data_IF_094144569951
#
_entry.id   IF_094144569951
#
_cell.length_a   1.000
_cell.length_b   1.000
_cell.length_c   1.000
_cell.angle_alpha   90.00
_cell.angle_beta   90.00
_cell.angle_gamma   90.00
#
_symmetry.space_group_name_H-M   'P 1'
#
loop_
_entity.id
_entity.type
_entity.pdbx_description
1 polymer ?
#
# COMPACT_ATOMS: atom_id res chain seq x y z
N UNK A 1 31.49 -7.17 -31.53
CA UNK A 1 31.64 -7.40 -30.04
C UNK A 1 32.23 -5.54 -28.98
N UNK A 2 30.87 -4.72 -28.49
CA UNK A 2 31.75 -3.76 -28.40
C UNK A 2 31.69 -4.27 -26.92
N UNK A 3 33.12 -3.74 -26.63
CA UNK A 3 33.82 -3.73 -25.38
C UNK A 3 33.46 -2.86 -24.58
N UNK A 4 32.42 -3.27 -23.62
CA UNK A 4 31.77 -2.42 -21.69
C UNK A 4 32.56 -1.63 -21.99
N UNK A 5 32.61 -0.30 -21.93
CA UNK A 5 34.02 0.87 -21.42
C UNK A 5 34.03 0.44 -20.32
N UNK A 6 35.19 -0.01 -19.50
CA UNK A 6 35.47 -0.14 -18.65
C UNK A 6 34.99 1.10 -17.03
N UNK A 7 34.10 1.91 -17.59
CA UNK A 7 33.79 2.57 -16.32
C UNK A 7 32.38 2.76 -16.23
N UNK A 8 31.98 1.40 -17.12
CA UNK A 8 30.20 1.01 -16.83
C UNK A 8 30.25 -0.25 -16.23
N UNK A 9 29.82 -1.06 -15.12
CA UNK A 9 28.91 -2.52 -15.49
C UNK A 9 27.29 -2.29 -14.98
N UNK A 10 27.35 -3.84 -15.88
CA UNK A 10 25.74 -4.39 -15.91
C UNK A 10 25.56 -4.99 -14.26
N UNK A 11 24.46 -4.29 -13.76
CA UNK A 11 23.78 -5.02 -12.46
C UNK A 11 22.48 -5.00 -13.22
N UNK A 12 22.26 -6.88 -12.27
CA UNK A 12 20.76 -7.15 -12.14
C UNK A 12 20.01 -6.86 -10.86
N UNK A 13 19.16 -5.76 -10.34
CA UNK A 13 18.52 -5.71 -9.47
C UNK A 13 17.67 -5.82 -8.89
N UNK A 14 16.35 -6.42 -7.98
CA UNK A 14 15.41 -5.31 -7.64
C UNK A 14 14.57 -4.33 -7.57
N UNK A 15 14.06 -3.77 -8.27
CA UNK A 15 13.84 -2.51 -8.74
C UNK A 15 12.34 -2.37 -8.87
N UNK A 16 11.37 -0.99 -8.55
CA UNK A 16 10.07 -0.82 -8.87
C UNK A 16 9.95 -0.77 -10.54
N UNK A 17 9.31 -1.49 -10.85
CA UNK A 17 8.97 -2.14 -12.32
C UNK A 17 7.54 -1.25 -12.81
N UNK A 18 6.91 -1.28 -12.35
CA UNK A 18 5.38 -0.58 -11.95
C UNK A 18 4.86 0.36 -11.02
N UNK A 19 3.87 1.53 -11.35
CA UNK A 19 3.50 2.09 -10.31
C UNK A 19 2.02 2.80 -10.53
N UNK A 20 1.11 2.17 -10.12
CA UNK A 20 -0.30 2.77 -10.34
C UNK A 20 -1.32 3.20 -9.28
N UNK A 21 -2.22 4.36 -9.30
CA UNK A 21 -2.64 4.98 -8.45
C UNK A 21 -4.42 4.66 -9.06
N UNK A 22 -5.42 4.81 -8.28
CA UNK A 22 -6.58 4.87 -8.06
C UNK A 22 -7.34 5.14 -7.20
N UNK A 23 -8.41 6.11 -7.02
CA UNK A 23 -9.03 6.66 -6.39
C UNK A 23 -10.70 5.94 -6.99
N UNK A 24 -11.71 5.35 -6.27
CA UNK A 24 -12.73 5.05 -6.33
C UNK A 24 -13.78 5.35 -5.27
N UNK A 25 -15.18 5.75 -5.89
CA UNK A 25 -16.34 6.08 -5.27
C UNK A 25 -17.00 5.05 -5.91
N UNK A 26 -18.25 4.56 -4.65
CA UNK A 26 -19.49 3.59 -5.22
C UNK A 26 -20.37 3.77 -4.54
N UNK A 27 -21.29 4.20 -5.35
CA UNK A 27 -23.08 4.13 -4.08
C UNK A 27 -23.03 2.26 -4.06
N UNK A 28 -23.64 2.22 -2.75
CA UNK A 28 -24.75 1.38 -2.03
C UNK A 28 -25.89 1.91 -1.38
N UNK A 29 -27.49 0.91 -1.58
CA UNK A 29 -27.92 0.93 -1.75
C UNK A 29 -28.70 -0.52 -1.00
N UNK A 30 -28.68 -0.06 0.40
CA UNK A 30 -29.06 -0.86 1.68
C UNK A 30 -30.57 -0.84 2.14
N UNK A 31 -31.04 -2.10 2.08
CA UNK A 31 -32.71 -2.21 3.00
C UNK A 31 -32.24 -2.33 4.53
N UNK A 32 -32.62 -1.61 5.08
CA UNK A 32 -32.72 -1.51 6.72
C UNK A 32 -33.95 -3.04 6.88
N UNK A 33 -34.28 -3.62 7.91
CA UNK A 33 -35.23 -4.14 8.31
C UNK A 33 -36.52 -3.53 8.64
N UNK A 34 -36.44 -2.09 9.68
CA UNK A 34 -37.63 -1.48 9.15
C UNK A 34 -37.36 0.22 8.31
N UNK A 35 -38.72 0.54 8.67
CA UNK A 35 -38.61 1.93 8.00
C UNK A 35 -37.62 3.00 8.61
N UNK A 36 -36.34 3.58 7.93
CA UNK A 36 -35.57 4.74 8.94
C UNK A 36 -36.43 5.71 8.85
N UNK A 37 -36.61 6.29 10.03
CA UNK A 37 -36.73 7.50 10.30
C UNK A 37 -35.37 8.81 10.13
N UNK A 38 -34.73 8.71 10.55
CA UNK A 38 -33.11 9.74 10.53
C UNK A 38 -31.84 8.32 10.52
N UNK A 39 -31.09 8.88 10.04
CA UNK A 39 -29.69 8.08 9.88
C UNK A 39 -28.79 9.01 11.04
N UNK A 40 -28.40 8.40 11.84
CA UNK A 40 -27.33 8.09 13.17
C UNK A 40 -26.14 8.23 12.99
N UNK A 41 -25.43 7.53 12.63
CA UNK A 41 -24.84 7.26 11.97
C UNK A 41 -23.94 6.38 10.81
N UNK A 42 -22.69 6.68 10.12
CA UNK A 42 -22.56 5.38 9.12
C UNK A 42 -20.98 5.38 9.19
N UNK A 43 -20.49 3.78 9.25
CA UNK A 43 -18.93 3.62 9.31
C UNK A 43 -19.09 2.41 8.84
N UNK A 44 -17.31 2.18 8.75
CA UNK A 44 -17.19 1.08 7.44
C UNK A 44 -15.94 0.39 8.55
N UNK A 45 -16.00 -0.57 8.52
CA UNK A 45 -15.06 -1.47 9.35
C UNK A 45 -14.61 -3.50 8.74
N UNK A 46 -13.91 -3.86 9.28
CA UNK A 46 -13.74 -4.99 8.51
C UNK A 46 -13.13 -5.35 6.85
N UNK A 47 -12.10 -4.05 6.74
CA UNK A 47 -11.79 -3.79 5.07
C UNK A 47 -10.17 -4.66 5.05
N UNK A 48 -10.70 -6.03 4.06
CA UNK A 48 -10.02 -7.00 3.53
C UNK A 48 -9.53 -6.64 2.02
N UNK A 49 -8.41 -6.90 1.65
CA UNK A 49 -8.16 -6.35 0.44
C UNK A 49 -6.57 -7.87 -0.12
N UNK A 50 -6.38 -7.97 -1.13
CA UNK A 50 -5.40 -8.68 -1.80
C UNK A 50 -5.23 -8.49 -3.29
N UNK A 51 -3.86 -8.38 -3.53
CA UNK A 51 -3.83 -7.68 -4.41
C UNK A 51 -3.02 -8.80 -5.83
N UNK A 52 -3.19 -8.42 -6.87
CA UNK A 52 -2.43 -10.02 -7.90
C UNK A 52 -2.37 -8.75 -9.47
N UNK A 53 -1.18 -9.13 -10.01
CA UNK A 53 -0.93 -8.79 -11.47
C UNK A 53 -2.02 -9.31 -12.34
N UNK A 54 -2.48 -8.68 -13.05
CA UNK A 54 -4.00 -9.25 -13.67
C UNK A 54 -3.01 -9.47 -15.02
N UNK A 55 -2.54 -8.32 -15.74
CA UNK A 55 -2.38 -8.55 -17.17
C UNK A 55 -0.77 -7.40 -16.60
N UNK A 56 0.27 -7.16 -18.23
CA UNK A 56 1.67 -6.58 -18.28
C UNK A 56 1.18 -5.09 -17.66
N UNK A 57 -0.01 -4.42 -18.37
CA UNK A 57 -0.14 -3.13 -17.61
C UNK A 57 -1.27 -3.17 -16.47
N UNK A 58 -1.89 -4.25 -15.78
CA UNK A 58 -2.84 -3.67 -14.88
C UNK A 58 -2.66 -4.36 -13.79
N UNK A 59 -3.24 -3.97 -12.34
CA UNK A 59 -2.90 -4.80 -11.07
C UNK A 59 -4.76 -4.34 -10.75
N UNK A 60 -5.13 -5.93 -9.96
CA UNK A 60 -6.57 -6.47 -9.73
C UNK A 60 -6.35 -6.07 -7.99
N UNK A 61 -7.14 -5.40 -7.38
CA UNK A 61 -7.42 -5.49 -5.97
C UNK A 61 -8.94 -5.94 -5.27
N UNK A 62 -8.71 -7.09 -5.29
CA UNK A 62 -10.22 -7.78 -5.09
C UNK A 62 -10.27 -6.93 -3.36
N UNK A 63 -11.36 -7.01 -2.59
CA UNK A 63 -10.92 -6.78 -1.40
C UNK A 63 -12.80 -6.96 -0.85
N UNK A 64 -12.91 -6.68 0.72
CA UNK A 64 -14.69 -6.48 0.71
C UNK A 64 -14.55 -5.74 2.52
N UNK A 65 -15.42 -4.81 2.20
CA UNK A 65 -15.86 -4.30 4.35
C UNK A 65 -17.09 -4.52 4.57
N UNK A 66 -17.22 -4.11 6.13
CA UNK A 66 -18.81 -3.91 6.53
C UNK A 66 -19.05 -2.95 6.28
N UNK A 67 -20.46 -2.13 5.62
CA UNK A 67 -20.81 -0.92 5.97
C UNK A 67 -21.37 -1.17 7.40
N UNK A 68 -21.57 -0.39 8.56
CA UNK A 68 -22.58 0.13 9.61
C UNK A 68 -23.61 1.42 9.43
N UNK A 69 -24.82 0.99 9.19
CA UNK A 69 -25.60 2.42 9.36
C UNK A 69 -26.20 2.78 10.73
N UNK A 70 -26.35 3.38 11.51
CA UNK A 70 -27.11 3.39 12.73
C UNK A 70 -27.98 4.34 12.32
N UNK A 71 -29.03 3.74 12.48
CA UNK A 71 -30.53 4.47 12.15
C UNK A 71 -31.50 4.48 13.38
N UNK A 72 -32.56 5.39 13.21
CA UNK A 72 -34.13 5.65 13.68
C UNK A 72 -35.31 5.47 13.09
N UNK A 73 -36.37 4.34 13.62
CA UNK A 73 -37.40 3.75 13.47
C UNK A 73 -38.18 4.41 14.28
N UNK A 74 -39.97 4.23 13.75
CA UNK A 74 -40.76 4.13 14.68
C UNK A 74 -41.39 5.33 15.03
N UNK A 75 -40.87 6.36 14.11
CA UNK A 75 -40.97 8.21 14.92
C UNK A 75 -40.25 8.61 15.68
N UNK A 76 -38.64 7.98 15.44
CA UNK A 76 -37.33 7.86 16.13
C UNK A 76 -37.45 7.21 17.23
N UNK A 77 -38.56 6.87 17.94
CA UNK A 77 -38.89 5.86 19.26
C UNK A 77 -37.65 4.92 19.28
N UNK A 78 -37.01 4.25 18.41
CA UNK A 78 -36.00 2.76 18.28
C UNK A 78 -35.24 3.17 17.56
N UNK A 79 -33.73 2.60 17.71
CA UNK A 79 -32.83 2.57 16.70
C UNK A 79 -32.11 0.92 16.55
N UNK A 80 -31.63 1.05 15.52
CA UNK A 80 -30.66 -0.55 14.99
C UNK A 80 -29.66 0.16 14.50
N UNK A 81 -29.14 -0.91 14.18
CA UNK A 81 -27.51 -1.15 13.50
C UNK A 81 -27.63 -1.81 12.49
N UNK A 82 -27.76 -1.75 11.02
CA UNK A 82 -27.97 -2.51 9.81
C UNK A 82 -26.51 -2.78 9.41
N UNK A 83 -25.76 -3.70 9.04
CA UNK A 83 -24.40 -4.05 8.64
C UNK A 83 -24.62 -4.89 7.24
N UNK A 84 -23.94 -4.21 6.16
CA UNK A 84 -23.91 -5.19 4.86
C UNK A 84 -22.33 -5.30 4.47
N UNK A 85 -22.32 -6.04 4.12
CA UNK A 85 -21.03 -6.35 3.63
C UNK A 85 -20.97 -6.44 2.00
N UNK A 86 -19.83 -5.95 1.67
CA UNK A 86 -19.67 -5.39 -0.15
C UNK A 86 -18.31 -5.98 -0.23
N UNK A 87 -18.44 -6.39 -1.20
CA UNK A 87 -16.94 -7.02 -2.01
C UNK A 87 -17.16 -6.29 -3.17
N UNK A 88 -15.98 -5.81 -3.79
CA UNK A 88 -14.96 -5.08 -4.62
C UNK A 88 -14.39 -5.59 -5.64
N UNK A 89 -14.06 -4.85 -6.60
CA UNK A 89 -12.86 -5.11 -7.76
C UNK A 89 -12.42 -3.98 -8.13
N UNK A 90 -11.24 -3.59 -7.90
CA UNK A 90 -10.48 -2.94 -8.41
C UNK A 90 -9.47 -2.85 -9.72
N UNK A 91 -9.68 -2.47 -11.02
CA UNK A 91 -8.22 -3.01 -11.82
C UNK A 91 -7.60 -1.53 -11.44
N UNK A 92 -6.17 -1.62 -11.57
CA UNK A 92 -5.74 -0.33 -11.76
C UNK A 92 -4.54 -0.08 -12.21
N UNK A 93 -4.64 0.64 -13.25
CA UNK A 93 -3.46 0.61 -14.64
C UNK A 93 -2.28 1.13 -14.16
N UNK A 94 -1.26 0.79 -14.63
CA UNK A 94 -0.13 0.86 -14.30
C UNK A 94 0.47 2.55 -15.09
N UNK A 95 0.88 3.30 -14.14
CA UNK A 95 1.28 5.18 -15.29
C UNK A 95 3.31 4.48 -15.45
N UNK A 96 3.68 4.06 -14.62
CA UNK A 96 4.93 3.76 -14.92
C UNK A 96 5.16 1.83 -15.34
N UNK A 97 6.06 2.24 -16.34
CA UNK A 97 6.34 0.80 -16.72
C UNK A 97 7.84 1.00 -17.03
N UNK A 98 8.63 -0.16 -16.22
CA UNK A 98 10.45 -0.35 -16.74
C UNK A 98 10.08 -1.67 -18.17
N UNK A 99 10.60 -0.69 -18.86
CA UNK A 99 10.61 -1.85 -19.88
C UNK A 99 11.83 -2.83 -20.07
N UNK A 100 13.07 -2.71 -19.38
CA UNK A 100 14.24 -3.25 -18.72
C UNK A 100 13.84 -4.61 -17.96
N UNK A 101 13.26 -4.69 -17.84
CA UNK A 101 12.66 -5.92 -16.60
C UNK A 101 13.05 -7.13 -17.33
N UNK A 102 13.57 -8.10 -17.00
CA UNK A 102 14.20 -9.17 -17.22
C UNK A 102 13.17 -10.61 -17.47
N UNK A 103 12.26 -10.31 -16.15
CA UNK A 103 11.70 -11.84 -16.34
C UNK A 103 10.15 -11.06 -16.16
N UNK A 104 9.63 -12.57 -15.77
CA UNK A 104 7.76 -12.50 -15.85
C UNK A 104 7.54 -12.31 -14.07
N UNK A 105 8.44 -12.86 -13.37
CA UNK A 105 7.84 -12.53 -11.51
C UNK A 105 8.15 -11.28 -11.24
N UNK A 106 6.54 -11.35 -10.97
CA UNK A 106 6.63 -10.14 -10.08
C UNK A 106 5.89 -10.10 -8.17
N UNK A 107 6.38 -9.50 -7.61
CA UNK A 107 6.23 -9.19 -6.26
C UNK A 107 5.25 -7.96 -6.26
N UNK A 108 3.75 -8.13 -6.23
CA UNK A 108 2.81 -6.84 -6.21
C UNK A 108 2.71 -6.70 -4.51
N UNK A 109 3.11 -5.13 -4.96
CA UNK A 109 2.94 -4.42 -3.54
C UNK A 109 1.40 -3.56 -3.57
N UNK A 110 0.18 -3.43 -2.53
CA UNK A 110 -1.12 -2.64 -2.85
C UNK A 110 -0.63 -2.11 -1.27
N UNK A 111 -1.08 -0.80 -1.05
CA UNK A 111 -0.96 0.10 0.26
C UNK A 111 -2.22 0.76 -0.47
N UNK A 112 -3.44 0.95 0.90
CA UNK A 112 -4.22 1.75 0.94
C UNK A 112 -3.93 2.64 1.53
N UNK A 113 -4.31 3.99 0.55
CA UNK A 113 -4.15 5.35 0.74
C UNK A 113 -5.23 5.65 1.41
N UNK A 114 -6.23 5.75 1.24
CA UNK A 114 -7.70 5.70 1.76
C UNK A 114 -8.50 4.80 1.85
N UNK A 115 -8.55 4.63 3.19
CA UNK A 115 -9.67 3.23 3.84
C UNK A 115 -11.28 3.35 3.16
N UNK A 116 -11.55 2.58 2.95
CA UNK A 116 -13.08 2.49 2.91
C UNK A 116 -13.64 3.42 3.76
N UNK A 117 -14.44 4.40 3.41
CA UNK A 117 -15.28 5.74 3.96
C UNK A 117 -16.36 6.12 3.62
N UNK A 118 -17.04 6.07 4.30
CA UNK A 118 -18.84 7.14 4.08
C UNK A 118 -18.32 8.51 4.22
N UNK A 119 -19.06 8.37 3.05
CA UNK A 119 -18.50 10.19 2.20
C UNK A 119 -19.97 10.58 2.69
N UNK A 120 -21.43 9.91 2.39
CA UNK A 120 -22.81 10.36 2.48
C UNK A 120 -23.53 9.44 2.61
N UNK A 121 -23.87 9.56 3.77
CA UNK A 121 -25.14 8.69 4.21
C UNK A 121 -26.96 8.74 4.21
N UNK A 122 -27.76 8.83 3.35
CA UNK A 122 -29.21 9.02 3.38
C UNK A 122 -30.05 8.66 3.17
N UNK A 123 -31.71 8.67 3.52
CA UNK A 123 -32.36 7.27 2.85
C UNK A 123 -33.05 8.66 1.82
N UNK A 124 -33.25 7.03 1.07
CA UNK A 124 -33.12 7.05 -0.62
C UNK A 124 -35.01 7.96 -0.69
N UNK A 125 -35.23 8.60 -1.59
CA UNK A 125 -36.39 9.06 -1.94
C UNK A 125 -37.52 7.79 -1.77
N UNK A 126 -37.86 6.84 -1.71
CA UNK A 126 -38.41 5.99 -1.63
C UNK A 126 -38.87 5.84 -0.07
N UNK A 127 -37.98 6.34 0.70
CA UNK A 127 -38.21 6.29 2.13
C UNK A 127 -38.24 4.86 3.12
N UNK A 128 -38.00 4.08 1.90
CA UNK A 128 -37.37 2.25 2.67
C UNK A 128 -36.13 1.55 2.44
N UNK A 129 -34.99 2.66 1.64
CA UNK A 129 -33.62 2.24 1.27
C UNK A 129 -32.75 3.12 2.14
N UNK A 130 -31.71 2.80 2.45
CA UNK A 130 -30.37 4.11 2.68
C UNK A 130 -29.57 4.12 1.70
N UNK A 131 -29.19 4.76 1.08
CA UNK A 131 -27.76 5.02 0.04
C UNK A 131 -26.70 5.56 0.66
N UNK A 132 -25.99 5.04 0.72
CA UNK A 132 -24.13 4.66 1.03
C UNK A 132 -23.16 5.31 0.05
N UNK A 133 -22.59 6.52 -0.03
CA UNK A 133 -21.24 6.60 -1.10
C UNK A 133 -20.23 6.63 -0.17
N UNK A 134 -19.59 5.19 -0.52
CA UNK A 134 -17.97 5.17 -0.10
C UNK A 134 -17.36 5.28 -0.76
N UNK A 135 -16.11 6.13 -0.72
CA UNK A 135 -14.63 6.51 -1.16
C UNK A 135 -13.26 5.51 -0.59
N UNK A 136 -12.20 5.31 -1.75
CA UNK A 136 -11.52 4.37 -1.09
C UNK A 136 -10.19 5.23 -2.10
N UNK A 137 -8.84 4.76 -1.71
CA UNK A 137 -7.87 4.71 -2.82
C UNK A 137 -6.82 3.85 -2.45
N UNK A 138 -6.01 3.16 -3.69
CA UNK A 138 -4.97 2.44 -3.49
C UNK A 138 -3.62 3.19 -4.33
N UNK A 139 -2.61 2.75 -3.94
CA UNK A 139 -1.46 2.98 -4.84
C UNK A 139 -1.09 1.34 -4.70
N UNK A 140 -0.41 0.83 -6.46
CA UNK A 140 0.24 -0.23 -6.37
C UNK A 140 1.33 -0.53 -7.06
N UNK A 141 2.21 -1.07 -6.56
CA UNK A 141 4.09 -1.29 -7.27
C UNK A 141 4.17 -2.58 -7.56
N UNK A 142 5.00 -2.61 -8.41
CA UNK A 142 5.24 -3.90 -9.03
C UNK A 142 6.57 -3.96 -8.89
N UNK A 143 7.50 -4.80 -8.04
CA UNK A 143 8.60 -4.99 -7.77
C UNK A 143 9.27 -5.93 -8.69
N UNK A 144 10.11 -6.03 -9.77
CA UNK A 144 10.57 -7.27 -10.56
C UNK A 144 12.13 -7.37 -11.18
N UNK A 145 12.57 -8.26 -11.64
CA UNK A 145 13.88 -7.96 -11.81
C UNK A 145 14.49 -6.90 -12.88
N UNK A 146 15.33 -5.85 -12.70
CA UNK A 146 15.47 -5.02 -13.91
C UNK A 146 17.19 -4.95 -13.90
N UNK A 147 17.47 -4.65 -15.33
CA UNK A 147 18.89 -4.50 -15.82
C UNK A 147 19.42 -2.94 -15.71
N UNK A 148 20.20 -2.79 -14.89
CA UNK A 148 20.80 -1.13 -15.13
C UNK A 148 22.22 -0.95 -15.45
N UNK A 149 22.78 -0.06 -15.73
CA UNK A 149 24.37 0.18 -16.05
C UNK A 149 24.38 1.72 -14.86
N UNK A 150 25.69 0.93 -14.11
CA UNK A 150 26.26 1.60 -13.03
C UNK A 150 27.36 2.16 -13.57
N UNK A 151 27.84 3.52 -13.37
CA UNK A 151 29.20 3.99 -13.39
C UNK A 151 29.85 3.40 -12.26
N UNK A 152 31.11 2.72 -12.65
CA UNK A 152 32.40 2.27 -11.58
C UNK A 152 33.26 3.21 -10.98
N UNK A 153 33.71 3.50 -9.94
CA UNK A 153 34.97 4.46 -9.99
C UNK A 153 36.13 3.94 -10.60
N UNK A 154 36.54 4.11 -11.40
CA UNK A 154 37.97 3.49 -11.79
C UNK A 154 39.34 3.27 -10.90
N UNK A 155 39.20 4.02 -9.85
CA UNK A 155 40.20 4.29 -9.18
C UNK A 155 39.94 3.19 -7.75
N UNK A 156 38.80 2.79 -7.84
CA UNK A 156 38.55 1.31 -6.47
C UNK A 156 39.32 0.58 -6.82
N UNK A 157 40.25 -0.32 -7.91
CA UNK A 157 41.10 -1.13 -7.89
C UNK A 157 42.26 -0.98 -7.95
N UNK A 158 42.90 0.14 -7.47
CA UNK A 158 43.69 1.20 -6.96
C UNK A 158 44.59 1.74 -5.47
N UNK A 159 43.16 1.21 -4.58
CA UNK A 159 43.31 1.02 -3.40
C UNK A 159 44.14 -0.20 -3.10
N UNK A 160 45.28 -1.29 -3.95
CA UNK A 160 45.94 -2.40 -3.25
C UNK A 160 47.21 -1.37 -2.62
N UNK A 161 46.84 -1.69 -1.22
CA UNK A 161 48.17 -1.44 -0.15
C UNK A 161 48.06 -0.32 0.64
N UNK A 162 46.68 -0.09 1.25
CA UNK A 162 46.89 0.48 2.53
C UNK A 162 45.66 -0.29 3.67
N UNK A 163 46.42 -1.16 4.53
CA UNK A 163 46.09 -1.48 5.59
C UNK A 163 45.57 -0.96 6.65
N UNK A 164 44.76 0.32 6.25
CA UNK A 164 44.58 1.38 7.27
C UNK A 164 43.16 0.34 7.95
N UNK A 165 43.00 -0.77 7.96
CA UNK A 165 41.90 -1.58 8.83
C UNK A 165 42.79 -1.74 10.33
N UNK A 166 44.32 -1.57 10.22
CA UNK A 166 44.73 -1.86 11.31
C UNK A 166 44.46 -0.57 12.90
N UNK A 167 43.52 0.48 12.16
CA UNK A 167 43.27 1.31 13.03
C UNK A 167 43.20 0.35 14.73
N UNK A 168 44.62 0.19 15.36
CA UNK A 168 44.73 0.09 17.18
C UNK A 168 43.60 0.58 17.71
N UNK A 169 42.79 0.59 18.24
CA UNK A 169 41.97 1.52 18.96
C UNK A 169 42.99 1.10 20.58
N UNK A 170 43.12 2.67 20.44
CA UNK A 170 44.04 3.43 21.85
C UNK A 170 43.21 2.78 22.89
N UNK A 171 44.20 2.22 24.29
CA UNK A 171 43.50 2.32 24.96
C UNK A 171 42.52 3.98 25.74
N UNK A 172 42.65 5.13 25.17
CA UNK A 172 42.47 6.21 25.24
C UNK A 172 40.88 6.20 24.90
N UNK A 173 40.93 5.77 23.69
CA UNK A 173 39.78 6.40 22.96
C UNK A 173 38.34 4.90 23.55
N UNK A 174 38.94 4.07 24.01
CA UNK A 174 37.71 3.04 25.19
C UNK A 174 37.11 3.52 26.15
N UNK A 175 38.40 4.56 26.65
CA UNK A 175 37.81 5.37 28.48
C UNK A 175 36.48 6.72 27.86
N UNK A 176 36.04 6.83 26.35
CA UNK A 176 34.94 7.56 26.24
C UNK A 176 33.79 6.57 25.83
N UNK A 177 33.43 5.50 25.87
CA UNK A 177 32.60 4.38 25.35
C UNK A 177 31.84 4.83 27.10
N UNK A 178 30.66 5.45 27.01
CA UNK A 178 29.70 5.24 28.15
C UNK A 178 29.44 3.58 28.05
N UNK A 179 29.17 2.80 29.09
CA UNK A 179 29.08 1.78 29.31
C UNK A 179 27.65 1.66 30.24
N UNK A 180 27.20 2.66 30.09
CA UNK A 180 25.92 3.16 31.14
C UNK A 180 24.50 2.34 30.07
N UNK A 181 24.66 1.86 28.56
CA UNK A 181 23.82 1.12 27.95
C UNK A 181 23.56 -0.49 28.48
N UNK A 182 24.37 -1.03 29.33
CA UNK A 182 24.08 -2.16 29.54
C UNK A 182 24.19 -2.55 30.56
N UNK A 183 23.31 -1.71 31.94
CA UNK A 183 22.52 -1.94 33.32
C UNK A 183 21.16 -1.40 33.20
N UNK A 184 20.22 -2.20 32.87
CA UNK A 184 18.93 -2.09 32.81
C UNK A 184 18.64 -3.16 33.81
N UNK A 185 18.72 -3.10 35.33
CA UNK A 185 18.20 -3.89 36.42
C UNK A 185 17.10 -3.96 36.38
N UNK A 186 16.47 -4.62 36.71
CA UNK A 186 15.12 -5.21 37.02
C UNK A 186 14.13 -3.84 37.82
#
# INVERSE_FOLDING_TARGET
MTFLDKEYREIITKAVCGKGRKFSKESHSISPSHRPSSILGCWVINHLYNAKKKSEDTVEINGSYDINIWYSFNDNTKTEVVTERVTYTDIIPLSVKDDNSINDEYDVIAKVIQQPNCLECKIASSGSKVTVDIEREFIVQIIGDTKIFVKVNPDWDNDDDDDSWDHKVTDDEVKDVKTDFFHKKD
#
